data_IF_507381329038
#
_entry.id   IF_507381329038
#
_cell.length_a   1.000
_cell.length_b   1.000
_cell.length_c   1.000
_cell.angle_alpha   90.00
_cell.angle_beta   90.00
_cell.angle_gamma   90.00
#
_symmetry.space_group_name_H-M   'P 1'
#
loop_
_entity.id
_entity.type
_entity.pdbx_description
1 polymer ?
#
# COMPACT_ATOMS: atom_id res chain seq x y z
N UNK A 1 14.31 -8.01 -14.28
CA UNK A 1 13.52 -7.72 -12.77
C UNK A 1 14.49 -8.46 -11.85
N UNK A 2 15.21 -7.77 -11.10
CA UNK A 2 15.55 -8.10 -9.80
C UNK A 2 14.59 -9.10 -8.73
N UNK A 3 14.89 -10.30 -8.58
CA UNK A 3 13.99 -11.41 -7.62
C UNK A 3 14.10 -10.58 -6.10
N UNK A 4 13.17 -9.90 -5.84
CA UNK A 4 13.52 -9.71 -3.85
C UNK A 4 13.23 -10.81 -3.20
N UNK A 5 13.46 -10.55 -2.08
CA UNK A 5 13.56 -11.31 -0.84
C UNK A 5 13.72 -10.87 0.40
N UNK A 6 12.60 -11.42 1.32
CA UNK A 6 12.78 -11.64 2.34
C UNK A 6 13.11 -12.13 3.65
N UNK A 7 13.74 -12.49 4.85
CA UNK A 7 14.11 -13.34 5.73
C UNK A 7 13.01 -13.97 6.59
N UNK A 8 12.48 -14.95 6.51
CA UNK A 8 10.88 -15.24 7.60
C UNK A 8 12.06 -16.43 8.48
N UNK A 9 11.77 -15.49 9.73
CA UNK A 9 12.43 -15.84 11.23
C UNK A 9 12.05 -17.37 11.59
N UNK A 10 10.85 -17.54 11.02
CA UNK A 10 10.22 -18.79 11.74
C UNK A 10 10.77 -20.26 11.22
N UNK A 11 11.29 -19.89 9.64
CA UNK A 11 12.02 -20.63 8.52
C UNK A 11 13.23 -20.39 8.68
N UNK A 12 14.13 -19.56 9.30
CA UNK A 12 15.18 -19.44 9.17
C UNK A 12 15.85 -19.54 7.27
N UNK A 13 15.11 -18.90 6.91
CA UNK A 13 15.43 -18.99 5.25
C UNK A 13 14.69 -17.29 4.51
N UNK A 14 15.34 -16.99 3.48
CA UNK A 14 15.56 -15.92 2.25
C UNK A 14 13.99 -16.89 1.49
N UNK A 15 13.18 -15.62 1.30
CA UNK A 15 11.99 -16.23 0.52
C UNK A 15 11.43 -14.82 -0.54
N UNK A 16 11.68 -15.21 -1.88
CA UNK A 16 11.52 -15.03 -2.81
C UNK A 16 9.82 -14.01 -2.97
N UNK A 17 9.92 -12.57 -2.81
CA UNK A 17 8.45 -12.19 -3.04
C UNK A 17 8.58 -11.61 -4.66
N UNK A 18 6.91 -11.84 -4.68
CA UNK A 18 7.01 -11.51 -6.07
C UNK A 18 6.60 -9.77 -6.21
N UNK A 19 7.26 -9.21 -7.07
CA UNK A 19 6.88 -8.10 -7.45
C UNK A 19 5.56 -7.55 -7.34
N UNK A 20 4.70 -6.09 -6.81
CA UNK A 20 3.63 -5.54 -7.18
C UNK A 20 3.88 -4.50 -8.11
N UNK A 21 1.92 -4.43 -8.92
CA UNK A 21 2.18 -3.47 -9.59
C UNK A 21 2.30 -2.24 -9.02
N UNK A 22 1.63 -1.88 -8.02
CA UNK A 22 1.73 -0.62 -7.04
C UNK A 22 2.31 -0.91 -5.18
N UNK A 23 3.65 -0.42 -5.34
CA UNK A 23 4.62 -0.35 -4.39
C UNK A 23 4.57 0.98 -3.39
N UNK A 24 4.83 0.81 -2.24
CA UNK A 24 5.41 1.90 -1.35
C UNK A 24 6.84 2.45 -1.69
N UNK A 25 6.85 3.60 -1.31
CA UNK A 25 7.38 4.37 -0.70
C UNK A 25 7.60 5.27 0.06
N UNK A 26 8.81 5.11 1.58
CA UNK A 26 8.67 6.25 2.17
C UNK A 26 9.65 7.57 1.98
N UNK A 27 9.56 8.47 2.13
CA UNK A 27 10.92 9.80 2.63
C UNK A 27 10.78 9.75 4.33
N UNK A 28 11.83 9.86 4.68
CA UNK A 28 11.93 10.49 6.51
C UNK A 28 12.16 11.87 6.17
N UNK A 29 11.94 12.62 7.24
CA UNK A 29 11.82 13.92 7.62
C UNK A 29 13.58 14.16 7.42
N UNK A 30 14.93 13.39 7.62
CA UNK A 30 16.06 13.03 7.46
C UNK A 30 16.73 12.96 5.84
N UNK A 31 15.80 12.74 4.88
CA UNK A 31 15.73 12.67 3.83
C UNK A 31 15.78 11.26 3.28
N UNK A 32 16.10 10.31 4.34
CA UNK A 32 16.45 8.89 4.33
C UNK A 32 15.04 8.16 3.49
N UNK A 33 14.81 7.13 2.73
CA UNK A 33 14.03 6.54 1.64
C UNK A 33 14.10 5.15 2.24
N UNK A 34 12.96 4.44 2.10
CA UNK A 34 12.57 3.17 2.95
C UNK A 34 11.71 3.07 1.33
N UNK A 35 12.25 1.66 0.34
CA UNK A 35 11.22 1.13 -0.76
C UNK A 35 10.30 0.12 0.06
N UNK A 36 9.51 -0.08 -0.53
CA UNK A 36 9.09 -2.00 -0.70
C UNK A 36 9.86 -3.08 -0.94
N UNK A 37 10.44 -2.47 -1.95
CA UNK A 37 11.53 -3.28 -2.41
C UNK A 37 12.34 -2.33 -3.16
N UNK A 38 13.28 -2.57 -1.85
CA UNK A 38 14.74 -2.12 -1.77
C UNK A 38 15.44 -2.15 -3.21
N UNK A 39 16.50 -1.16 -3.33
CA UNK A 39 17.47 -1.25 -4.43
C UNK A 39 18.50 -2.77 -4.53
N UNK A 40 18.38 -3.14 -3.03
CA UNK A 40 19.71 -4.05 -2.79
C UNK A 40 18.83 -5.52 -3.28
N UNK A 41 17.58 -5.29 -3.83
CA UNK A 41 17.08 -6.75 -3.88
C UNK A 41 16.38 -7.15 -2.36
N UNK A 42 16.21 -6.54 -1.62
CA UNK A 42 15.39 -6.83 -0.20
C UNK A 42 14.28 -6.42 -0.07
N UNK A 43 13.00 -7.22 -0.14
CA UNK A 43 11.88 -6.62 0.54
C UNK A 43 11.15 -6.58 1.49
N UNK A 44 10.70 -4.84 1.55
CA UNK A 44 11.15 -4.54 3.39
C UNK A 44 9.14 -4.63 3.96
N UNK A 45 8.93 -4.78 5.01
CA UNK A 45 7.74 -5.17 5.51
C UNK A 45 7.37 -3.62 5.90
N UNK A 46 6.20 -3.18 5.84
CA UNK A 46 4.91 -2.24 5.79
C UNK A 46 5.36 -2.01 7.73
N UNK A 47 5.55 -3.10 8.29
CA UNK A 47 5.73 -2.73 9.80
C UNK A 47 7.20 -2.05 10.33
N UNK A 48 8.16 -2.08 9.32
CA UNK A 48 9.40 -1.42 9.36
C UNK A 48 9.74 -0.15 9.42
N UNK A 49 8.41 0.41 8.30
CA UNK A 49 8.23 1.96 8.55
C UNK A 49 8.28 2.70 10.02
N UNK A 50 9.57 3.69 10.50
CA UNK A 50 9.09 4.52 11.42
C UNK A 50 8.39 5.55 11.60
N UNK A 51 7.50 5.40 12.01
CA UNK A 51 5.98 6.05 11.62
C UNK A 51 6.31 7.71 12.13
N UNK A 52 6.96 7.69 12.92
CA UNK A 52 7.35 8.70 13.90
C UNK A 52 8.01 9.99 13.15
N UNK A 53 8.63 9.36 12.15
CA UNK A 53 9.85 10.35 11.52
C UNK A 53 9.36 10.37 9.49
N UNK A 54 7.89 10.01 9.47
CA UNK A 54 7.58 10.06 8.05
C UNK A 54 7.50 11.78 7.73
N UNK A 55 8.18 11.86 6.71
CA UNK A 55 7.28 13.18 6.03
C UNK A 55 6.67 12.92 5.04
N UNK A 56 6.76 11.79 4.10
CA UNK A 56 6.56 11.48 2.57
C UNK A 56 6.31 9.72 2.30
N UNK A 57 5.05 9.53 2.27
CA UNK A 57 4.37 8.43 1.90
C UNK A 57 4.00 8.18 -0.19
N UNK A 58 4.19 7.16 -0.94
CA UNK A 58 4.16 7.34 -1.94
C UNK A 58 3.69 5.66 -2.03
N UNK A 59 2.51 5.75 -3.41
CA UNK A 59 2.09 4.76 -3.95
C UNK A 59 3.08 4.68 -5.45
N UNK A 60 3.86 4.53 -5.86
CA UNK A 60 4.71 4.07 -6.99
C UNK A 60 4.35 2.91 -7.81
N UNK A 61 4.72 2.96 -9.50
CA UNK A 61 4.52 1.47 -10.19
C UNK A 61 5.76 1.91 -10.99
N UNK A 62 6.25 0.57 -11.23
CA UNK A 62 7.31 0.51 -12.74
C UNK A 62 6.27 0.01 -14.04
N UNK A 63 5.13 0.31 -13.53
CA UNK A 63 4.25 0.08 -14.90
C UNK A 63 3.42 0.86 -14.94
N UNK A 64 2.78 1.91 -14.10
CA UNK A 64 2.07 2.65 -14.61
C UNK A 64 3.00 4.24 -14.28
N UNK A 65 2.80 5.63 -14.92
CA UNK A 65 3.53 6.87 -14.84
C UNK A 65 2.69 7.56 -13.75
N UNK A 66 1.55 7.46 -13.04
CA UNK A 66 1.15 7.53 -12.20
C UNK A 66 1.74 7.69 -10.92
N UNK A 67 1.79 8.70 -9.63
CA UNK A 67 2.48 8.45 -8.76
C UNK A 67 1.32 9.00 -7.72
N UNK A 68 0.97 8.09 -6.69
CA UNK A 68 -0.01 9.19 -5.61
C UNK A 68 0.72 9.44 -4.06
N UNK A 69 0.87 10.66 -3.56
CA UNK A 69 1.38 10.82 -2.69
C UNK A 69 0.41 11.53 -1.31
N UNK A 70 0.95 11.21 -0.46
CA UNK A 70 0.44 11.43 0.86
C UNK A 70 2.02 12.68 1.71
N UNK A 71 1.59 13.61 2.01
CA UNK A 71 2.16 14.55 2.38
C UNK A 71 1.71 14.55 4.01
N UNK A 72 2.72 14.14 5.05
CA UNK A 72 3.23 13.79 6.61
C UNK A 72 3.27 15.33 7.02
N UNK A 73 2.14 16.33 7.40
CA UNK A 73 2.36 17.60 8.09
C UNK A 73 2.21 18.09 9.11
N UNK A 74 1.52 16.43 9.95
CA UNK A 74 0.90 16.88 11.33
C UNK A 74 1.78 15.41 12.24
N UNK A 75 2.44 15.74 13.40
CA UNK A 75 3.05 14.64 13.93
C UNK A 75 1.99 13.46 14.58
N UNK A 76 0.49 13.59 14.37
CA UNK A 76 -0.60 12.77 14.79
C UNK A 76 -1.02 11.98 13.91
N UNK A 77 -0.59 12.24 12.76
CA UNK A 77 -0.65 11.33 11.55
C UNK A 77 -0.37 10.34 11.18
N UNK A 78 -0.73 8.98 11.28
CA UNK A 78 -0.51 7.85 11.18
C UNK A 78 -0.91 6.68 9.91
N UNK A 79 0.56 6.59 9.31
CA UNK A 79 -0.10 6.46 8.03
C UNK A 79 -1.08 4.47 7.89
N UNK A 80 -1.66 4.39 7.16
CA UNK A 80 -2.46 3.46 6.77
C UNK A 80 -2.12 2.68 5.30
N UNK A 81 -1.84 1.21 5.64
CA UNK A 81 -1.83 0.34 4.31
C UNK A 81 -2.24 -1.01 4.87
N UNK A 82 -3.06 -1.27 3.56
CA UNK A 82 -3.45 -2.94 3.12
C UNK A 82 -3.78 -2.96 1.64
N UNK A 83 -4.09 -4.35 2.08
CA UNK A 83 -4.71 -4.73 0.51
C UNK A 83 -5.97 -4.74 0.98
N UNK A 84 -7.06 -5.51 -0.50
CA UNK A 84 -8.08 -5.21 -0.26
C UNK A 84 -8.36 -6.43 -1.19
N UNK A 85 -8.68 -7.56 -1.23
CA UNK A 85 -8.53 -8.57 -2.15
C UNK A 85 -10.33 -8.75 -2.07
N UNK A 86 -10.87 -9.21 -3.52
CA UNK A 86 -11.94 -9.68 -3.86
C UNK A 86 -11.90 -10.76 -4.79
N UNK A 87 -12.54 -11.70 -4.52
CA UNK A 87 -12.71 -12.92 -5.29
C UNK A 87 -14.39 -12.18 -6.39
N UNK A 88 -14.57 -12.20 -7.51
CA UNK A 88 -15.51 -12.78 -8.05
C UNK A 88 -15.51 -13.56 -8.35
N UNK A 89 -16.83 -14.66 -9.10
CA UNK A 89 -17.14 -15.44 -9.51
C UNK A 89 -16.84 -17.17 -8.90
N UNK A 90 -16.67 -16.81 -7.81
CA UNK A 90 -16.08 -17.63 -6.86
C UNK A 90 -16.20 -19.26 -7.39
N UNK A 91 -15.41 -20.25 -7.30
CA UNK A 91 -15.03 -21.56 -7.69
C UNK A 91 -16.44 -21.86 -9.50
N UNK A 92 -16.16 -20.81 -10.12
CA UNK A 92 -16.63 -21.11 -11.54
C UNK A 92 -14.94 -20.87 -12.59
N UNK A 93 -15.99 -21.20 -13.76
CA UNK A 93 -13.98 -20.74 -14.71
C UNK A 93 -13.83 -19.72 -15.10
N UNK A 94 -14.47 -18.58 -14.33
CA UNK A 94 -14.74 -16.91 -14.93
C UNK A 94 -14.27 -16.60 -13.13
N UNK A 95 -13.54 -17.32 -12.27
CA UNK A 95 -13.29 -16.86 -10.92
C UNK A 95 -11.92 -15.50 -11.05
N UNK A 96 -12.18 -14.44 -10.70
CA UNK A 96 -11.65 -13.17 -10.87
C UNK A 96 -11.10 -12.55 -9.64
N UNK A 97 -9.39 -12.78 -9.55
CA UNK A 97 -9.36 -11.87 -8.14
C UNK A 97 -8.70 -10.27 -8.23
N UNK A 98 -9.63 -9.90 -7.67
CA UNK A 98 -9.06 -8.08 -7.64
C UNK A 98 -8.29 -7.95 -6.58
N UNK A 99 -7.67 -6.73 -6.63
CA UNK A 99 -6.94 -6.21 -5.64
C UNK A 99 -6.74 -4.92 -5.53
N UNK A 100 -7.28 -4.37 -4.73
CA UNK A 100 -7.07 -2.95 -4.51
C UNK A 100 -6.20 -2.46 -3.56
N UNK A 101 -5.28 -1.93 -3.97
CA UNK A 101 -4.00 -1.26 -3.08
C UNK A 101 -5.00 -0.17 -2.20
N UNK A 102 -4.92 -0.11 -0.57
CA UNK A 102 -5.06 0.65 0.21
C UNK A 102 -4.39 1.44 0.88
N UNK A 103 -4.21 2.77 0.91
CA UNK A 103 -3.26 3.30 1.80
C UNK A 103 -3.98 4.84 1.65
N UNK A 104 -3.12 5.57 3.22
CA UNK A 104 -4.02 6.55 3.93
C UNK A 104 -3.41 7.28 5.20
N UNK A 105 -4.69 8.18 5.77
CA UNK A 105 -4.30 8.07 7.31
C UNK A 105 -4.91 8.10 8.00
N UNK A 106 -5.08 7.86 9.72
CA UNK A 106 -5.90 8.14 10.37
C UNK A 106 -5.17 9.55 11.16
N UNK A 107 -6.08 10.39 11.64
CA UNK A 107 -5.59 11.13 12.34
C UNK A 107 -6.41 11.35 13.80
N UNK A 108 -5.96 11.87 14.57
CA UNK A 108 -6.87 12.11 16.15
C UNK A 108 -7.32 13.52 16.15
N UNK A 109 -8.20 13.77 16.04
CA UNK A 109 -8.66 15.18 16.42
C UNK A 109 -9.75 15.27 17.50
N UNK A 110 -9.22 16.22 18.74
CA UNK A 110 -10.10 15.81 20.04
C UNK A 110 -10.30 14.13 20.47
N UNK A 111 -11.24 13.66 20.83
CA UNK A 111 -11.55 12.45 20.99
C UNK A 111 -12.09 11.40 20.25
N UNK A 112 -11.78 12.32 18.45
CA UNK A 112 -12.52 11.56 17.48
C UNK A 112 -11.13 10.79 17.23
N UNK A 113 -11.26 10.20 15.74
CA UNK A 113 -9.82 9.44 14.61
C UNK A 113 -10.44 10.09 13.87
N UNK A 114 -10.27 10.25 13.08
CA UNK A 114 -10.67 10.80 11.25
C UNK A 114 -9.36 9.56 10.82
N UNK A 115 -10.49 8.99 9.63
CA UNK A 115 -9.40 8.07 8.89
C UNK A 115 -9.93 8.96 7.36
N UNK A 116 -8.55 9.13 6.47
CA UNK A 116 -9.34 9.01 4.89
C UNK A 116 -8.13 8.29 4.33
N UNK A 117 -8.88 7.17 3.39
CA UNK A 117 -8.50 6.01 2.92
C UNK A 117 -8.41 6.39 1.24
N UNK A 118 -7.50 6.11 0.44
CA UNK A 118 -7.01 5.90 -0.88
C UNK A 118 -7.45 4.24 -1.25
N UNK A 119 -7.60 4.16 -1.89
CA UNK A 119 -7.87 2.65 -2.95
C UNK A 119 -7.46 3.16 -4.70
N UNK A 120 -5.97 2.06 -4.85
CA UNK A 120 -6.25 1.71 -6.36
C UNK A 120 -6.77 0.98 -6.52
N UNK A 121 -8.05 1.20 -7.55
CA UNK A 121 -8.37 0.11 -8.23
C UNK A 121 -7.66 -0.74 -9.44
N UNK A 122 -8.02 -1.91 -9.78
CA UNK A 122 -8.01 -2.20 -11.01
C UNK A 122 -7.56 -1.73 -12.36
N UNK A 123 -8.01 -0.61 -12.50
CA UNK A 123 -8.10 0.49 -13.79
C UNK A 123 -7.30 1.02 -13.74
N UNK A 124 -6.35 1.41 -12.11
CA UNK A 124 -5.60 2.19 -11.94
C UNK A 124 -6.04 3.80 -11.52
N UNK A 125 -7.41 3.68 -11.19
CA UNK A 125 -8.03 5.05 -10.61
C UNK A 125 -7.73 4.84 -9.89
N UNK A 126 -7.81 6.16 -8.85
CA UNK A 126 -7.85 6.58 -7.62
C UNK A 126 -9.48 6.69 -6.75
N UNK A 127 -9.68 5.87 -6.03
CA UNK A 127 -10.70 6.31 -4.82
C UNK A 127 -10.34 6.92 -3.45
N UNK A 128 -11.29 8.03 -3.70
CA UNK A 128 -10.77 8.65 -2.27
C UNK A 128 -12.05 8.43 -1.36
N UNK A 129 -12.08 7.59 -0.18
CA UNK A 129 -13.08 7.69 0.79
C UNK A 129 -12.88 7.50 2.39
N UNK A 130 -13.98 7.88 3.42
CA UNK A 130 -13.92 7.33 4.38
C UNK A 130 -14.13 6.26 5.37
N UNK A 131 -15.26 5.83 3.69
CA UNK A 131 -15.68 4.53 4.21
C UNK A 131 -15.37 3.79 3.31
N UNK A 132 -14.43 2.78 3.07
CA UNK A 132 -13.54 2.09 2.49
C UNK A 132 -14.65 1.04 1.70
N UNK A 133 -15.13 0.19 2.87
CA UNK A 133 -16.20 -0.77 2.32
C UNK A 133 -17.55 -0.92 1.85
N UNK A 134 -17.91 1.21 1.20
CA UNK A 134 -18.65 0.80 -0.02
C UNK A 134 -18.46 0.99 -0.87
N UNK A 135 -16.87 0.82 -1.50
CA UNK A 135 -16.51 0.68 -2.19
C UNK A 135 -17.01 -0.64 -3.14
N UNK A 136 -17.81 -0.53 -4.04
CA UNK A 136 -18.16 -1.78 -4.56
C UNK A 136 -17.40 -2.19 -6.10
N UNK A 137 -17.15 -3.18 -6.54
CA UNK A 137 -16.88 -3.46 -7.84
C UNK A 137 -17.66 -3.21 -8.53
N UNK A 138 -17.79 -2.09 -10.01
CA UNK A 138 -19.05 -2.01 -10.61
C UNK A 138 -18.49 -3.07 -11.66
N UNK A 139 -19.71 -3.83 -12.15
CA UNK A 139 -19.16 -4.80 -13.26
C UNK A 139 -19.01 -3.92 -14.52
N UNK A 140 -17.50 -3.99 -14.89
CA UNK A 140 -17.35 -3.65 -16.39
C UNK A 140 -17.86 -4.19 -17.17
N UNK A 141 -19.20 -4.13 -17.91
CA UNK A 141 -19.74 -4.81 -18.72
C UNK A 141 -19.29 -4.90 -20.21
#
# INVERSE_FOLDING_TARGET
MLKHKFFRKDLKKWISAPPEVWQWEVTYEDGGVLKQFGDDGVFHQFAEIDQNRLALFKMVSPFNPQTYTLLFSDPNMKLIHFYRNKVLNAGTEEEERIRYYCFGYEKRVGTKVHKTIMMIAPTNDLIVTEEPTLVVSNNVS
#
